data_IF_355500047691
#
_entry.id   IF_355500047691
#
_cell.length_a   1.000
_cell.length_b   1.000
_cell.length_c   1.000
_cell.angle_alpha   90.00
_cell.angle_beta   90.00
_cell.angle_gamma   90.00
#
_symmetry.space_group_name_H-M   'P 1'
#
loop_
_entity.id
_entity.type
_entity.pdbx_description
1 polymer ?
#
# COMPACT_ATOMS: atom_id res chain seq x y z
N UNK A 1 37.99 -67.25 -2.23
CA UNK A 1 37.50 -65.98 -3.40
C UNK A 1 36.15 -65.92 -3.19
N UNK A 2 36.11 -64.48 -1.44
CA UNK A 2 34.80 -63.62 -1.14
C UNK A 2 34.95 -62.50 -2.19
N UNK A 3 34.29 -62.07 -3.04
CA UNK A 3 33.57 -60.60 -3.49
C UNK A 3 32.76 -60.23 -2.60
N UNK A 4 33.67 -58.98 -2.20
CA UNK A 4 32.45 -57.93 -1.47
C UNK A 4 32.34 -56.88 -2.37
N UNK A 5 30.76 -56.58 -2.78
CA UNK A 5 30.32 -55.85 -3.09
C UNK A 5 30.23 -54.36 -2.61
N UNK A 6 30.87 -52.98 -2.68
CA UNK A 6 30.71 -51.47 -1.91
C UNK A 6 29.45 -51.63 -2.50
N UNK A 7 28.13 -51.03 -1.83
CA UNK A 7 27.03 -50.42 -1.66
C UNK A 7 27.37 -48.92 -1.88
N UNK A 8 27.25 -48.26 -2.82
CA UNK A 8 26.75 -46.61 -3.11
C UNK A 8 26.08 -46.41 -2.51
N UNK A 9 25.69 -45.70 -0.93
CA UNK A 9 24.85 -44.47 -0.57
C UNK A 9 25.12 -43.29 -1.22
N UNK A 10 23.95 -42.71 -2.29
CA UNK A 10 23.75 -41.73 -3.10
C UNK A 10 22.98 -41.02 -1.65
N UNK A 11 23.31 -39.68 -1.26
CA UNK A 11 22.63 -39.11 -0.19
C UNK A 11 22.76 -37.89 -1.72
N UNK A 12 21.03 -37.83 -1.54
CA UNK A 12 19.94 -36.88 -2.47
C UNK A 12 19.94 -36.07 -1.81
N UNK A 13 20.86 -34.41 -1.92
CA UNK A 13 20.51 -33.75 -0.67
C UNK A 13 19.70 -32.26 -1.37
N UNK A 14 18.25 -32.93 -1.05
CA UNK A 14 16.82 -32.03 -1.46
C UNK A 14 17.02 -30.78 -0.67
N UNK A 15 17.73 -29.84 -1.69
CA UNK A 15 17.38 -28.44 -1.61
C UNK A 15 16.37 -28.05 -1.19
N UNK A 16 15.97 -27.57 -0.03
CA UNK A 16 14.98 -27.20 0.76
C UNK A 16 14.95 -25.73 0.34
N UNK A 17 14.06 -25.25 -1.00
CA UNK A 17 14.16 -23.99 -1.82
C UNK A 17 12.88 -23.49 -0.41
N UNK A 18 13.51 -22.70 0.58
CA UNK A 18 12.64 -21.94 1.31
C UNK A 18 11.82 -20.96 0.75
N UNK A 19 9.96 -21.29 -0.12
CA UNK A 19 9.93 -20.00 -0.73
C UNK A 19 9.80 -18.88 1.02
N UNK A 20 10.21 -17.98 0.51
CA UNK A 20 9.96 -16.74 1.46
C UNK A 20 8.27 -16.67 1.09
N UNK A 21 7.35 -17.09 2.35
CA UNK A 21 6.35 -16.29 2.05
C UNK A 21 6.05 -14.97 2.39
N UNK A 22 5.90 -14.50 1.12
CA UNK A 22 5.56 -13.26 0.93
C UNK A 22 3.85 -13.06 1.18
N UNK A 23 3.48 -12.13 2.58
CA UNK A 23 2.65 -12.14 3.62
C UNK A 23 2.13 -10.82 3.61
N UNK A 24 1.20 -10.27 2.63
CA UNK A 24 1.05 -9.27 2.31
C UNK A 24 -0.62 -8.43 1.86
N UNK A 25 -1.06 -7.31 2.23
CA UNK A 25 -2.68 -6.72 1.58
C UNK A 25 -2.00 -5.70 1.12
N UNK A 26 -2.86 -5.49 0.06
CA UNK A 26 -2.86 -4.09 -0.87
C UNK A 26 -3.96 -3.64 -0.76
N UNK A 27 -4.68 -2.10 -0.31
CA UNK A 27 -5.10 -1.38 -0.54
C UNK A 27 -6.03 -1.59 -1.87
N UNK A 28 -7.19 -1.60 -2.31
CA UNK A 28 -7.69 -1.43 -3.73
C UNK A 28 -8.77 0.04 -3.77
N UNK A 29 -9.35 -0.22 -2.79
CA UNK A 29 -10.61 0.89 -2.89
C UNK A 29 -10.34 2.12 -1.00
N UNK A 30 -9.70 2.70 -1.02
CA UNK A 30 -9.93 3.86 -2.38
C UNK A 30 -8.10 3.54 -3.06
N UNK A 31 -7.89 3.98 -4.56
CA UNK A 31 -6.56 3.91 -5.17
C UNK A 31 -5.51 4.00 -4.03
N UNK A 32 -4.45 2.95 -3.97
CA UNK A 32 -3.60 2.89 -2.97
C UNK A 32 -2.50 3.77 -3.96
N UNK A 33 -1.78 4.15 -2.88
CA UNK A 33 -0.41 5.79 -3.53
C UNK A 33 0.72 4.87 -4.13
N UNK A 34 1.01 3.22 -3.85
CA UNK A 34 1.82 2.40 -4.56
C UNK A 34 0.62 1.60 -4.59
N UNK A 35 1.44 0.41 -5.49
CA UNK A 35 0.84 -0.61 -5.90
C UNK A 35 1.90 -1.82 -5.14
N UNK A 36 2.74 -1.21 -4.83
CA UNK A 36 4.01 -2.41 -3.69
C UNK A 36 3.53 -3.12 -2.60
N UNK A 37 3.51 -4.65 -2.92
CA UNK A 37 2.79 -5.39 -1.98
C UNK A 37 4.01 -5.66 -1.31
N UNK A 38 5.46 -5.48 -0.79
CA UNK A 38 5.97 -5.70 0.10
C UNK A 38 6.27 -4.10 0.87
N UNK A 39 5.37 -3.56 1.28
CA UNK A 39 5.41 -2.46 1.81
C UNK A 39 5.48 -2.54 3.60
N UNK A 40 6.70 -2.69 3.90
CA UNK A 40 6.61 -3.27 5.10
C UNK A 40 7.50 -2.33 5.74
N UNK A 41 7.12 -0.73 5.68
CA UNK A 41 7.78 0.67 6.27
C UNK A 41 6.93 1.52 6.47
N UNK A 42 7.30 2.47 6.97
CA UNK A 42 6.23 3.75 7.44
C UNK A 42 5.32 3.48 7.83
N UNK A 43 4.17 4.61 7.57
CA UNK A 43 2.67 4.32 7.69
C UNK A 43 1.90 3.89 6.51
N UNK A 44 2.75 4.13 5.53
CA UNK A 44 2.39 4.11 3.92
C UNK A 44 2.71 2.98 3.35
N UNK A 45 3.75 2.39 3.56
CA UNK A 45 4.55 1.35 2.94
C UNK A 45 5.81 2.24 2.04
N UNK A 46 5.73 3.45 2.52
CA UNK A 46 7.07 4.43 1.93
C UNK A 46 7.11 5.54 2.90
N UNK A 47 8.03 6.46 2.38
CA UNK A 47 8.29 7.68 3.33
C UNK A 47 7.86 8.79 2.77
N UNK A 48 7.42 10.01 3.04
CA UNK A 48 7.34 11.29 2.39
C UNK A 48 8.60 11.60 2.91
N UNK A 49 8.86 11.72 3.89
CA UNK A 49 10.46 12.27 4.59
C UNK A 49 11.60 11.52 5.12
N UNK A 50 11.99 11.42 6.20
CA UNK A 50 13.20 10.66 6.89
C UNK A 50 12.71 9.83 7.26
N UNK A 51 12.97 8.37 7.32
CA UNK A 51 12.90 6.91 7.95
C UNK A 51 13.54 6.07 7.95
N UNK A 52 13.65 5.23 9.06
CA UNK A 52 12.28 5.14 9.43
C UNK A 52 11.85 5.38 11.22
N UNK A 53 10.56 5.77 11.27
CA UNK A 53 9.50 6.04 11.89
C UNK A 53 10.37 5.17 13.45
N UNK A 54 9.91 3.86 13.38
CA UNK A 54 10.06 2.96 14.42
C UNK A 54 11.34 1.75 14.15
N UNK A 55 12.28 1.65 14.73
CA UNK A 55 13.28 0.56 14.40
C UNK A 55 12.89 -0.88 14.04
N UNK A 56 11.34 -1.25 13.99
CA UNK A 56 11.27 -2.71 14.11
C UNK A 56 10.42 -2.32 12.28
N UNK A 57 10.71 -1.57 12.11
CA UNK A 57 10.12 -1.29 10.40
C UNK A 57 11.25 -1.73 9.33
N UNK A 58 10.95 -2.24 8.57
CA UNK A 58 12.08 -2.21 7.09
C UNK A 58 12.94 -1.17 6.95
N UNK A 59 14.24 -1.24 7.21
CA UNK A 59 14.79 0.44 6.35
C UNK A 59 14.91 0.05 5.05
N UNK A 60 14.97 -0.45 4.15
CA UNK A 60 14.88 -0.80 3.05
C UNK A 60 13.62 0.19 2.55
N UNK A 61 12.88 0.61 3.32
CA UNK A 61 12.00 2.22 2.37
C UNK A 61 12.31 2.41 1.28
N UNK A 62 10.99 2.50 0.32
CA UNK A 62 11.60 3.78 -0.58
C UNK A 62 10.59 4.82 -0.30
N UNK A 63 11.31 6.12 -0.81
CA UNK A 63 10.12 7.52 -0.88
C UNK A 63 8.84 7.53 -1.13
N UNK A 64 7.72 7.42 -1.10
CA UNK A 64 6.38 8.03 -1.80
C UNK A 64 6.48 8.50 -2.43
N UNK A 65 6.04 8.47 -3.57
CA UNK A 65 5.54 9.24 -4.71
C UNK A 65 5.21 10.87 -4.21
N UNK A 66 5.83 11.85 -4.61
CA UNK A 66 6.04 13.11 -4.47
C UNK A 66 4.25 13.77 -4.88
N UNK A 67 4.07 12.96 -6.40
CA UNK A 67 2.83 13.42 -6.63
C UNK A 67 2.57 12.61 -8.05
N UNK A 68 1.30 12.65 -8.25
CA UNK A 68 0.57 11.76 -9.54
C UNK A 68 0.08 10.95 -9.29
N UNK A 69 -0.02 10.60 -7.74
CA UNK A 69 -0.72 9.65 -6.71
C UNK A 69 -2.18 9.86 -7.35
N UNK A 70 -3.15 9.20 -7.33
CA UNK A 70 -4.77 9.58 -7.58
C UNK A 70 -5.41 9.77 -6.15
N UNK A 71 -6.30 10.73 -6.21
CA UNK A 71 -6.73 11.51 -5.07
C UNK A 71 -8.33 11.35 -4.94
N UNK A 72 -8.74 10.22 -4.27
CA UNK A 72 -10.43 9.82 -4.28
C UNK A 72 -11.03 11.14 -3.32
N UNK A 73 -12.42 11.79 -3.86
CA UNK A 73 -13.19 12.75 -3.22
C UNK A 73 -14.20 11.86 -2.77
N UNK A 74 -14.22 12.36 -1.56
CA UNK A 74 -15.22 11.26 -0.64
C UNK A 74 -16.07 12.90 0.06
N UNK A 75 -17.21 12.33 0.58
CA UNK A 75 -18.29 13.74 1.52
C UNK A 75 -18.22 13.23 3.01
N UNK A 76 -18.21 14.25 3.77
CA UNK A 76 -18.33 13.61 4.97
C UNK A 76 -20.20 13.22 5.31
N UNK A 77 -20.06 11.82 6.02
CA UNK A 77 -20.95 10.89 6.93
C UNK A 77 -20.92 9.99 5.86
N UNK A 78 -20.80 10.01 5.23
CA UNK A 78 -21.29 8.50 3.49
C UNK A 78 -20.36 7.56 4.01
N UNK A 79 -21.23 6.48 3.78
CA UNK A 79 -20.54 4.90 4.19
C UNK A 79 -19.42 4.77 2.91
N UNK A 80 -17.88 4.60 3.33
CA UNK A 80 -16.88 3.99 2.50
C UNK A 80 -16.83 2.62 2.90
N UNK A 81 -16.94 2.13 1.63
CA UNK A 81 -16.14 0.25 1.27
C UNK A 81 -14.61 0.32 1.01
N UNK A 82 -14.09 0.15 2.01
CA UNK A 82 -12.76 0.09 1.86
C UNK A 82 -12.48 -1.27 1.65
N UNK A 83 -11.80 -1.64 0.25
CA UNK A 83 -11.23 -2.98 0.03
C UNK A 83 -10.08 -2.87 -0.05
N UNK A 84 -9.46 -4.23 -0.14
CA UNK A 84 -8.23 -4.59 0.12
C UNK A 84 -8.41 -6.11 -0.58
N UNK A 85 -6.78 -6.50 -1.27
CA UNK A 85 -6.63 -8.28 -1.46
C UNK A 85 -5.68 -7.91 -0.39
N UNK A 86 -5.98 -9.39 -0.13
CA UNK A 86 -5.07 -10.13 1.26
C UNK A 86 -4.40 -11.30 -0.12
N UNK A 87 -3.01 -11.09 -0.41
CA UNK A 87 -2.51 -11.70 -1.76
C UNK A 87 -1.84 -13.03 -0.85
N UNK A 88 -1.55 -13.10 0.80
CA UNK A 88 -1.09 -14.31 1.35
C UNK A 88 -2.10 -14.46 2.50
N UNK A 89 -2.61 -15.37 2.99
CA UNK A 89 -3.15 -15.46 3.90
C UNK A 89 -2.45 -15.90 5.46
N UNK A 90 -2.60 -15.26 6.33
CA UNK A 90 -1.70 -15.65 7.80
C UNK A 90 -3.20 -15.10 9.11
N UNK A 91 -2.69 -15.33 9.95
CA UNK A 91 -3.03 -15.02 11.28
C UNK A 91 -2.85 -14.19 11.53
N UNK A 92 -3.75 -13.57 12.17
CA UNK A 92 -3.43 -11.60 11.83
C UNK A 92 -4.94 -10.69 12.15
N UNK A 93 -4.55 -9.49 12.06
CA UNK A 93 -5.70 -8.66 11.95
C UNK A 93 -5.20 -7.60 10.94
N UNK A 94 -6.75 -7.13 10.86
CA UNK A 94 -6.58 -5.87 9.65
C UNK A 94 -7.23 -4.49 10.08
N UNK A 95 -6.32 -3.33 10.21
CA UNK A 95 -7.04 -2.24 10.62
C UNK A 95 -7.23 -1.18 9.01
N UNK A 96 -8.13 -0.51 9.29
CA UNK A 96 -8.63 0.86 8.56
C UNK A 96 -8.31 2.22 9.62
N UNK A 97 -7.79 3.30 9.04
CA UNK A 97 -7.72 4.18 10.03
C UNK A 97 -7.73 5.37 8.94
N UNK A 98 -7.91 6.65 9.47
CA UNK A 98 -8.26 7.95 8.84
C UNK A 98 -7.67 8.96 9.22
N UNK A 99 -6.96 9.84 8.93
CA UNK A 99 -6.58 11.04 9.22
C UNK A 99 -6.77 12.00 8.45
N UNK A 100 -7.33 13.09 8.77
CA UNK A 100 -7.22 14.55 8.25
C UNK A 100 -6.11 14.88 7.85
N UNK A 101 -4.95 14.68 8.87
CA UNK A 101 -3.55 15.22 8.29
C UNK A 101 -3.11 14.99 6.89
N UNK A 102 -2.57 15.68 6.08
CA UNK A 102 -2.04 15.64 4.76
C UNK A 102 -0.92 14.95 4.67
N UNK A 103 -0.72 14.29 3.58
CA UNK A 103 -0.27 12.50 3.39
C UNK A 103 1.32 12.97 3.83
N UNK A 104 2.14 13.49 3.35
CA UNK A 104 3.10 14.06 3.73
C UNK A 104 3.41 14.76 5.13
N UNK A 105 2.89 14.78 5.98
CA UNK A 105 2.62 15.12 7.48
C UNK A 105 2.08 13.98 7.82
N UNK A 106 1.13 13.06 7.83
CA UNK A 106 0.76 12.36 8.32
C UNK A 106 2.44 11.03 8.89
N UNK A 107 1.82 10.91 10.32
CA UNK A 107 2.58 10.12 11.32
C UNK A 107 1.94 9.31 11.48
N UNK A 108 2.75 8.46 12.10
CA UNK A 108 1.92 7.22 12.47
C UNK A 108 1.24 7.27 13.69
N UNK A 109 1.36 7.83 14.70
CA UNK A 109 0.99 8.01 16.14
C UNK A 109 -0.81 8.92 15.56
N UNK A 110 -0.55 9.49 14.63
CA UNK A 110 -1.88 10.13 13.76
C UNK A 110 -2.87 9.19 13.34
N UNK A 111 -2.22 8.25 12.63
CA UNK A 111 -3.10 7.26 11.93
C UNK A 111 -3.93 5.99 13.29
N UNK A 112 -2.76 5.90 14.14
CA UNK A 112 -3.05 5.16 15.57
C UNK A 112 -3.92 5.76 16.36
N UNK A 113 -4.16 7.14 16.46
CA UNK A 113 -5.53 7.99 17.19
C UNK A 113 -6.95 7.69 16.04
N UNK A 114 -7.01 7.69 15.11
CA UNK A 114 -8.08 7.76 14.31
C UNK A 114 -8.16 6.45 13.42
N UNK A 115 -8.80 5.46 14.25
CA UNK A 115 -8.74 3.68 13.82
C UNK A 115 -9.82 3.78 13.79
N UNK A 116 -10.74 3.36 12.33
CA UNK A 116 -12.38 3.38 11.84
C UNK A 116 -12.76 1.57 11.89
N UNK A 117 -11.65 0.77 11.93
CA UNK A 117 -11.92 -0.44 11.84
C UNK A 117 -10.89 -1.37 12.14
N UNK A 118 -10.96 -2.46 13.27
CA UNK A 118 -9.96 -3.61 13.29
C UNK A 118 -10.43 -4.48 13.60
N UNK A 119 -10.35 -5.96 12.83
CA UNK A 119 -10.58 -6.98 13.00
C UNK A 119 -9.66 -8.35 13.01
N UNK A 120 -9.75 -9.40 13.51
CA UNK A 120 -9.04 -10.71 13.30
C UNK A 120 -8.86 -10.88 11.42
N UNK A 121 -8.00 -11.29 11.05
CA UNK A 121 -8.51 -12.06 9.69
C UNK A 121 -9.00 -12.83 9.76
N UNK A 122 -10.54 -13.13 9.28
CA UNK A 122 -11.08 -14.10 9.07
C UNK A 122 -11.21 -14.85 7.73
N UNK A 123 -10.13 -14.21 6.74
CA UNK A 123 -10.32 -14.75 6.13
C UNK A 123 -9.46 -16.27 5.09
N UNK A 124 -9.61 -17.16 4.58
CA UNK A 124 -9.18 -18.52 5.05
C UNK A 124 -8.27 -18.77 3.84
N UNK A 125 -8.20 -17.72 2.31
CA UNK A 125 -7.62 -18.00 1.36
C UNK A 125 -6.79 -16.96 0.77
N UNK A 126 -5.72 -17.35 0.29
CA UNK A 126 -4.81 -16.28 -0.51
C UNK A 126 -5.00 -15.92 -1.68
N UNK A 127 -4.90 -14.61 -1.81
CA UNK A 127 -5.38 -13.33 -3.01
C UNK A 127 -6.70 -13.42 -2.84
N UNK A 128 -7.53 -13.63 -1.68
CA UNK A 128 -8.96 -13.18 -1.45
C UNK A 128 -9.39 -11.73 -1.51
N UNK A 129 -10.36 -11.16 -2.06
CA UNK A 129 -10.65 -9.63 -1.76
C UNK A 129 -11.97 -9.64 -0.29
N UNK A 130 -11.20 -8.50 0.73
CA UNK A 130 -11.71 -8.20 2.09
C UNK A 130 -11.60 -6.88 1.80
N UNK A 131 -13.16 -6.71 2.83
CA UNK A 131 -13.98 -5.30 2.63
C UNK A 131 -14.51 -5.29 4.12
N UNK A 132 -14.48 -3.88 4.36
CA UNK A 132 -14.96 -3.22 5.38
C UNK A 132 -15.72 -2.18 4.98
N UNK A 133 -17.17 -1.71 6.07
CA UNK A 133 -17.41 -0.45 5.75
C UNK A 133 -17.34 0.30 6.75
N UNK A 134 -16.41 1.67 6.92
CA UNK A 134 -16.98 2.53 7.18
C UNK A 134 -17.75 4.14 7.57
N UNK A 135 -17.52 5.34 8.31
CA UNK A 135 -18.12 6.69 7.86
C UNK A 135 -17.00 7.01 7.87
N UNK A 136 -17.12 7.69 6.24
CA UNK A 136 -16.33 8.86 6.68
C UNK A 136 -17.14 10.09 7.09
N UNK A 137 -15.68 10.54 8.15
CA UNK A 137 -15.69 11.79 9.17
C UNK A 137 -16.07 13.05 8.87
N UNK A 138 -16.83 13.36 10.01
CA UNK A 138 -17.70 14.68 9.59
C UNK A 138 -16.45 16.26 9.26
N UNK A 139 -14.98 16.06 9.52
CA UNK A 139 -14.20 16.63 9.18
C UNK A 139 -13.50 16.68 7.91
N UNK A 140 -13.78 17.77 7.10
CA UNK A 140 -13.34 18.33 5.76
C UNK A 140 -11.78 18.18 5.44
N UNK A 141 -10.81 17.58 5.04
CA UNK A 141 -9.62 17.32 4.68
C UNK A 141 -9.32 17.39 3.19
N UNK A 142 -8.08 18.09 2.72
CA UNK A 142 -7.45 17.54 2.04
C UNK A 142 -6.49 17.26 1.59
N UNK A 143 -6.24 15.97 0.91
CA UNK A 143 -4.97 14.99 1.02
C UNK A 143 -5.10 14.44 1.99
N UNK A 144 -6.13 13.91 2.82
CA UNK A 144 -5.89 13.20 3.81
C UNK A 144 -5.98 11.75 3.57
N UNK A 145 -5.20 11.13 4.82
CA UNK A 145 -4.70 9.60 4.44
C UNK A 145 -6.11 8.80 4.89
N UNK A 146 -6.15 7.46 4.50
CA UNK A 146 -6.62 6.27 4.46
C UNK A 146 -5.57 5.48 4.69
N UNK A 147 -5.31 4.53 5.89
CA UNK A 147 -4.10 3.65 6.13
C UNK A 147 -5.04 2.49 5.99
N UNK A 148 -4.47 1.34 5.54
CA UNK A 148 -4.82 -0.15 5.71
C UNK A 148 -3.53 -0.60 6.28
N UNK A 149 -3.46 -1.36 7.60
CA UNK A 149 -2.56 -1.97 8.21
C UNK A 149 -3.17 -3.23 8.34
N UNK A 150 -1.82 -4.54 7.65
CA UNK A 150 -1.92 -5.56 8.33
C UNK A 150 -1.04 -6.18 9.36
N UNK A 151 -1.53 -6.68 10.69
CA UNK A 151 -0.50 -7.14 11.34
C UNK A 151 -0.86 -8.72 11.47
N UNK A 152 0.22 -9.30 11.44
CA UNK A 152 0.59 -10.94 11.11
C UNK A 152 1.13 -11.20 12.40
N UNK A 153 0.84 -12.20 12.98
CA UNK A 153 1.19 -13.11 14.24
C UNK A 153 2.05 -13.86 13.76
N UNK A 154 3.25 -13.74 15.38
CA UNK A 154 4.60 -14.57 14.79
C UNK A 154 5.72 -13.93 14.30
N UNK A 155 5.18 -13.01 13.84
CA UNK A 155 6.29 -12.73 12.10
C UNK A 155 7.45 -11.62 12.89
N UNK A 156 8.75 -11.99 12.77
CA UNK A 156 9.72 -10.84 13.25
C UNK A 156 9.16 -9.49 12.60
N UNK A 157 8.86 -9.23 11.47
CA UNK A 157 8.20 -7.95 11.33
C UNK A 157 6.80 -7.93 10.58
N UNK A 158 5.99 -7.58 11.57
CA UNK A 158 4.54 -8.11 11.47
C UNK A 158 3.64 -7.08 10.67
N UNK A 159 4.42 -6.16 9.95
CA UNK A 159 3.12 -5.19 10.19
C UNK A 159 3.57 -5.03 8.15
N UNK A 160 2.10 -4.63 7.67
CA UNK A 160 2.25 -4.26 6.15
C UNK A 160 1.22 -3.02 6.20
N UNK A 161 1.63 -2.09 5.30
CA UNK A 161 0.79 -0.52 5.56
C UNK A 161 0.46 -0.71 3.71
N UNK A 162 -0.66 0.16 3.71
CA UNK A 162 -1.07 0.38 2.30
C UNK A 162 -1.33 1.65 2.71
N UNK A 163 -0.95 2.88 2.14
CA UNK A 163 -2.04 4.29 1.91
C UNK A 163 -2.94 4.22 0.44
N UNK A 164 -4.02 5.60 1.09
CA UNK A 164 -4.15 6.18 -0.11
C UNK A 164 -4.70 7.52 -0.10
N UNK A 165 -4.73 8.40 -0.77
CA UNK A 165 -5.18 9.88 -0.82
C UNK A 165 -6.50 10.13 -0.78
N UNK A 166 -7.09 10.90 -0.18
CA UNK A 166 -8.52 11.49 -0.27
C UNK A 166 -8.78 12.53 -0.08
N UNK A 167 -9.57 13.40 -0.26
CA UNK A 167 -10.30 14.86 -0.05
C UNK A 167 -11.51 14.16 0.41
N UNK A 168 -12.06 15.25 1.81
CA UNK A 168 -13.11 15.09 2.42
C UNK A 168 -13.51 16.25 2.09
N UNK A 169 -15.25 16.20 1.54
CA UNK A 169 -15.81 17.44 1.88
C UNK A 169 -17.05 18.07 1.94
N UNK A 170 -17.37 18.64 2.69
CA UNK A 170 -18.91 18.73 3.02
C UNK A 170 -19.90 19.72 2.14
N UNK A 171 -20.55 19.30 1.72
CA UNK A 171 -21.27 20.04 0.52
C UNK A 171 -22.17 21.03 1.11
N UNK A 172 -22.39 21.51 2.75
CA UNK A 172 -23.32 21.92 3.52
C UNK A 172 -22.55 23.02 3.89
N UNK A 173 -21.19 22.82 4.11
CA UNK A 173 -19.68 23.49 4.62
C UNK A 173 -20.01 25.24 3.60
N UNK A 174 -20.77 25.05 2.51
CA UNK A 174 -20.63 26.12 1.58
C UNK A 174 -21.76 27.66 1.95
N UNK A 175 -22.32 27.36 3.22
CA UNK A 175 -23.62 28.26 3.48
C UNK A 175 -22.89 29.31 4.20
N UNK A 176 -21.79 29.06 5.56
CA UNK A 176 -21.19 29.55 6.81
C UNK A 176 -20.17 30.66 6.33
N UNK A 177 -19.66 30.18 5.15
CA UNK A 177 -18.28 31.10 5.51
C UNK A 177 -18.09 32.93 5.14
N UNK A 178 -19.19 33.53 4.65
CA UNK A 178 -19.51 34.87 4.46
C UNK A 178 -19.36 35.60 5.19
N UNK A 179 -19.53 35.45 6.90
CA UNK A 179 -20.16 36.43 7.55
C UNK A 179 -18.87 36.40 8.70
N UNK A 180 -17.64 36.51 8.35
CA UNK A 180 -16.48 37.93 8.66
C UNK A 180 -16.63 39.19 8.24
N UNK A 181 -17.69 39.85 9.29
CA UNK A 181 -17.66 41.01 9.63
C UNK A 181 -16.12 41.80 9.98
N UNK A 182 -15.91 42.50 9.38
CA UNK A 182 -14.66 43.90 9.00
C UNK A 182 -14.51 44.47 10.17
N UNK A 183 -14.25 43.73 11.10
CA UNK A 183 -13.67 45.21 12.35
C UNK A 183 -12.78 45.67 11.85
N UNK A 184 -12.88 46.92 11.10
CA UNK A 184 -11.95 47.58 10.94
C UNK A 184 -11.27 48.34 12.18
N UNK A 185 -9.64 48.44 12.36
CA UNK A 185 -9.12 49.16 13.09
C UNK A 185 -8.12 49.96 11.72
N UNK A 186 -8.39 51.15 11.76
CA UNK A 186 -7.37 52.22 11.21
C UNK A 186 -6.07 52.73 11.49
N UNK A 187 -5.53 52.45 10.24
CA UNK A 187 -4.32 53.60 10.49
C UNK A 187 -3.71 53.49 9.67
N UNK A 188 -2.77 54.38 8.26
CA UNK A 188 -3.17 55.49 7.73
C UNK A 188 -2.26 55.62 6.43
N UNK A 189 -2.93 55.70 5.52
CA UNK A 189 -1.65 57.01 4.84
C UNK A 189 -1.24 56.36 3.47
N UNK A 190 -1.21 56.09 2.27
CA UNK A 190 -0.93 56.03 0.99
C UNK A 190 -1.67 55.75 -0.41
N UNK A 191 -1.08 57.05 -0.75
CA UNK A 191 -1.70 57.57 -2.07
C UNK A 191 -1.91 56.68 -3.75
N UNK A 192 -2.58 56.85 -4.23
CA UNK A 192 -2.51 57.27 -5.72
C UNK A 192 -2.97 55.89 -6.54
N UNK A 193 -3.33 55.66 -7.62
CA UNK A 193 -3.83 54.84 -8.45
C UNK A 193 -4.57 54.99 -9.54
N UNK A 194 -5.30 55.29 -10.15
CA UNK A 194 -6.66 55.79 -11.19
C UNK A 194 -6.43 54.50 -12.36
N UNK A 195 -8.18 53.75 -12.47
CA UNK A 195 -8.53 53.93 -13.67
C UNK A 195 -8.56 52.31 -14.18
N UNK A 196 -9.66 51.66 -14.89
CA UNK A 196 -10.26 51.15 -15.22
C UNK A 196 -11.79 50.43 -15.18
N UNK A 197 -12.10 51.10 -15.86
CA UNK A 197 -13.88 50.77 -16.35
C UNK A 197 -13.79 49.05 -17.36
N UNK A 198 -15.06 48.70 -17.11
CA UNK A 198 -15.87 47.46 -17.47
C UNK A 198 -15.58 46.17 -17.35
N UNK A 199 -16.68 45.30 -16.93
CA UNK A 199 -18.17 45.63 -17.58
C UNK A 199 -19.23 44.66 -17.67
N UNK A 200 -20.51 44.34 -16.89
CA UNK A 200 -21.38 43.04 -17.88
C UNK A 200 -20.81 41.57 -17.43
N UNK A 201 -22.11 40.96 -17.08
CA UNK A 201 -22.59 39.83 -17.20
C UNK A 201 -23.15 38.73 -15.98
N UNK A 202 -24.62 38.80 -16.00
CA UNK A 202 -25.17 38.34 -15.13
C UNK A 202 -25.61 36.77 -15.87
N UNK A 203 -25.94 35.80 -14.72
CA UNK A 203 -26.14 34.64 -15.91
C UNK A 203 -27.10 33.84 -14.39
N UNK A 204 -28.39 33.74 -14.90
CA UNK A 204 -29.04 32.81 -13.90
C UNK A 204 -28.86 31.25 -14.30
N UNK A 205 -29.37 30.57 -12.93
CA UNK A 205 -30.22 29.15 -13.07
C UNK A 205 -30.24 28.62 -12.89
N UNK A 206 -30.53 27.27 -12.17
CA UNK A 206 -30.03 25.57 -12.43
C UNK A 206 -29.70 24.78 -10.94
N UNK A 207 -30.95 24.93 -10.80
CA UNK A 207 -31.24 23.72 -9.51
C UNK A 207 -31.42 22.72 -10.22
N UNK A 208 -30.46 21.50 -9.93
CA UNK A 208 -30.71 20.26 -10.31
C UNK A 208 -30.88 19.34 -8.94
N UNK A 209 -31.79 18.68 -7.97
CA UNK A 209 -31.79 17.65 -7.12
C UNK A 209 -31.57 16.54 -7.67
N UNK A 210 -30.53 15.85 -7.08
CA UNK A 210 -30.52 14.14 -7.52
C UNK A 210 -29.32 13.29 -8.31
N UNK A 211 -27.62 13.87 -8.01
CA UNK A 211 -27.20 12.27 -8.34
C UNK A 211 -27.11 12.03 -7.35
N UNK A 212 -27.44 10.49 -7.60
CA UNK A 212 -27.07 9.44 -6.66
C UNK A 212 -25.20 9.40 -7.24
N UNK A 213 -24.47 9.06 -6.63
CA UNK A 213 -23.19 9.58 -6.68
C UNK A 213 -22.72 8.46 -7.62
N UNK A 214 -21.39 8.87 -8.37
CA UNK A 214 -20.93 7.55 -9.47
C UNK A 214 -20.74 6.15 -8.84
N UNK A 215 -21.85 5.16 -8.69
CA UNK A 215 -21.01 4.05 -8.22
C UNK A 215 -19.98 3.65 -8.77
N UNK A 216 -19.02 2.56 -7.45
CA UNK A 216 -17.05 2.09 -7.86
C UNK A 216 -16.87 2.03 -9.13
N UNK A 217 -16.26 2.38 -10.23
CA UNK A 217 -15.86 2.38 -10.96
C UNK A 217 -15.40 1.24 -11.70
N UNK A 218 -15.98 0.76 -12.44
CA UNK A 218 -15.72 -0.80 -12.87
C UNK A 218 -14.12 -1.28 -12.91
N UNK A 219 -14.00 -2.18 -11.88
CA UNK A 219 -12.49 -2.56 -11.71
C UNK A 219 -12.10 -2.88 -13.16
N UNK A 220 -10.90 -1.78 -13.33
CA UNK A 220 -9.89 -2.12 -14.16
C UNK A 220 -9.04 -3.07 -13.71
N UNK A 221 -8.97 -4.35 -13.77
CA UNK A 221 -8.10 -5.43 -13.33
C UNK A 221 -7.18 -5.35 -14.18
N UNK A 222 -5.99 -4.20 -13.52
CA UNK A 222 -4.39 -4.27 -14.45
C UNK A 222 -3.90 -6.29 -14.61
N UNK A 223 -3.82 -6.20 -15.80
CA UNK A 223 -3.75 -7.39 -16.75
C UNK A 223 -2.81 -8.23 -16.05
N UNK A 224 -2.90 -9.17 -15.09
CA UNK A 224 -1.57 -10.05 -14.34
C UNK A 224 -0.57 -10.33 -15.01
N UNK A 225 0.51 -9.45 -15.25
CA UNK A 225 1.72 -9.82 -15.88
C UNK A 225 2.76 -10.59 -14.70
N UNK A 226 2.53 -12.10 -15.15
CA UNK A 226 3.06 -12.79 -14.17
C UNK A 226 2.42 -14.07 -13.32
N UNK A 227 1.86 -14.68 -14.50
CA UNK A 227 1.65 -16.63 -14.18
C UNK A 227 3.05 -16.88 -14.50
N UNK A 228 3.58 -16.92 -13.17
CA UNK A 228 4.81 -17.85 -13.14
C UNK A 228 4.14 -19.28 -13.13
N UNK A 229 3.35 -19.83 -14.16
CA UNK A 229 2.69 -21.11 -14.23
C UNK A 229 3.56 -22.32 -13.95
N UNK A 230 4.21 -22.87 -13.21
CA UNK A 230 4.94 -24.00 -13.17
C UNK A 230 4.59 -25.04 -13.47
N UNK A 231 4.32 -25.11 -14.59
CA UNK A 231 3.56 -26.48 -14.92
C UNK A 231 4.56 -27.61 -14.46
N UNK A 232 3.86 -28.65 -14.19
CA UNK A 232 4.02 -29.93 -13.66
C UNK A 232 4.57 -30.14 -14.55
N UNK A 233 6.20 -30.51 -14.87
CA UNK A 233 7.03 -31.03 -16.13
C UNK A 233 6.21 -32.29 -16.27
N UNK A 234 5.91 -33.16 -17.35
CA UNK A 234 6.05 -34.31 -17.92
C UNK A 234 6.95 -35.05 -17.08
N UNK A 235 6.67 -35.99 -16.31
CA UNK A 235 7.78 -37.45 -16.78
C UNK A 235 8.06 -37.77 -17.86
N UNK A 236 9.25 -37.49 -18.71
CA UNK A 236 9.99 -38.26 -19.41
C UNK A 236 10.83 -37.29 -20.34
N UNK A 237 11.97 -37.35 -20.11
CA UNK A 237 13.24 -37.28 -21.26
C UNK A 237 14.95 -37.97 -20.22
N UNK A 238 15.48 -38.88 -20.53
CA UNK A 238 16.55 -39.04 -19.98
C UNK A 238 17.60 -38.89 -20.76
N UNK A 239 17.68 -37.76 -21.33
CA UNK A 239 19.00 -36.97 -21.94
C UNK A 239 19.12 -35.53 -21.77
N UNK A 240 19.74 -35.39 -20.65
CA UNK A 240 20.82 -34.59 -19.63
C UNK A 240 21.49 -34.84 -18.30
N UNK A 241 21.95 -35.54 -18.65
CA UNK A 241 22.70 -35.79 -17.12
C UNK A 241 24.48 -36.23 -17.35
N UNK A 242 24.71 -35.01 -18.49
CA UNK A 242 26.21 -34.64 -18.41
C UNK A 242 26.72 -33.23 -18.34
N UNK A 243 27.02 -32.73 -17.50
CA UNK A 243 27.96 -31.74 -17.27
C UNK A 243 27.79 -30.72 -16.33
N UNK A 244 27.66 -31.44 -14.58
CA UNK A 244 28.46 -30.75 -13.22
C UNK A 244 29.21 -32.01 -12.66
N UNK A 245 29.80 -32.88 -13.10
CA UNK A 245 30.96 -33.31 -12.61
C UNK A 245 32.14 -32.77 -12.84
N UNK A 246 33.00 -31.97 -13.37
CA UNK A 246 34.06 -31.84 -13.74
C UNK A 246 34.35 -30.63 -12.97
N UNK A 247 33.91 -30.09 -12.10
CA UNK A 247 34.29 -29.01 -11.02
C UNK A 247 35.16 -29.18 -9.73
N UNK A 248 35.06 -30.60 -9.22
CA UNK A 248 35.36 -30.82 -7.96
C UNK A 248 36.71 -31.64 -7.73
N UNK A 249 37.39 -31.98 -8.81
CA UNK A 249 38.57 -32.51 -9.15
C UNK A 249 40.49 -31.60 -8.76
N UNK A 250 40.01 -30.53 -8.84
CA UNK A 250 41.03 -29.37 -9.30
C UNK A 250 41.62 -28.67 -7.39
N UNK A 251 41.28 -29.20 -6.70
CA UNK A 251 41.49 -28.80 -4.89
C UNK A 251 42.48 -29.81 -4.42
N UNK A 252 42.69 -30.95 -4.26
CA UNK A 252 43.10 -31.52 -3.59
C UNK A 252 44.83 -31.88 -4.09
N UNK A 253 45.09 -31.02 -5.39
CA UNK A 253 46.87 -31.47 -5.88
C UNK A 253 47.57 -30.67 -5.57
N UNK A 254 47.23 -28.93 -4.85
CA UNK A 254 48.18 -28.09 -4.21
C UNK A 254 48.96 -28.28 -2.67
N UNK A 255 49.18 -29.38 -2.34
CA UNK A 255 49.51 -29.30 -0.87
C UNK A 255 50.53 -30.65 -0.06
N UNK A 256 51.27 -30.26 -1.46
CA UNK A 256 52.60 -31.42 -1.44
C UNK A 256 53.99 -30.93 -2.10
N UNK A 257 54.33 -29.66 -1.69
CA UNK A 257 56.04 -29.74 -2.17
C UNK A 257 56.57 -28.53 -1.36
N UNK A 258 56.85 -28.50 0.06
CA UNK A 258 57.51 -27.48 0.32
C UNK A 258 58.05 -28.01 1.53
N UNK A 259 59.44 -29.11 1.44
CA UNK A 259 60.50 -29.20 2.16
C UNK A 259 61.52 -28.86 1.63
#
# INVERSE_FOLDING_TARGET
MHSRSPAFFAFAAVLLAGSSAFAHAVLMNPQPLTNDDNAKSGPCGCYFGAAPEDPAEDGSATACPASGYKVTDLVVGQPLQVTWKETVNHNGKFRVALSTKSIDTVKRADLDAAVFYEANDANAQSGGLVSATITVPDTPCQNCVIQLRQFMEGASKPYYYSCAAVNITDPNASSSASSSTAASSSSSSGAGGAGGEGGGGGGMGGSIPGDVGPGPAPFQESPTSGVCSASPSAPGSPAALALVLAGLVARVARKKTRR
#
